data_IF_876810863663
#
_entry.id   IF_876810863663
#
_cell.length_a   1.000
_cell.length_b   1.000
_cell.length_c   1.000
_cell.angle_alpha   90.00
_cell.angle_beta   90.00
_cell.angle_gamma   90.00
#
_symmetry.space_group_name_H-M   'P 1'
#
loop_
_entity.id
_entity.type
_entity.pdbx_description
1 polymer ?
#
# COMPACT_ATOMS: atom_id res chain seq x y z
N UNK A 1 -4.58 -25.26 -25.22
CA UNK A 1 -5.32 -25.51 -24.15
C UNK A 1 -4.60 -24.86 -23.04
N UNK A 2 -4.61 -24.61 -21.96
CA UNK A 2 -4.28 -24.16 -20.62
C UNK A 2 -4.38 -25.31 -19.66
N UNK A 3 -3.82 -26.21 -19.51
CA UNK A 3 -3.81 -27.17 -18.74
C UNK A 3 -4.03 -26.18 -17.18
N UNK A 4 -5.06 -25.85 -16.56
CA UNK A 4 -4.94 -25.50 -15.16
C UNK A 4 -5.23 -26.83 -14.13
N UNK A 5 -4.18 -26.65 -13.21
CA UNK A 5 -4.50 -27.91 -12.03
C UNK A 5 -4.90 -27.07 -10.68
N UNK A 6 -6.35 -27.16 -10.19
CA UNK A 6 -7.16 -26.83 -8.76
C UNK A 6 -5.68 -27.54 -7.75
N UNK A 7 -5.40 -26.02 -6.98
CA UNK A 7 -4.54 -26.48 -5.92
C UNK A 7 -5.59 -25.58 -4.37
N UNK A 8 -5.17 -25.96 -3.30
CA UNK A 8 -5.99 -25.40 -2.35
C UNK A 8 -4.45 -25.19 -1.56
N UNK A 9 -4.08 -24.18 -1.11
CA UNK A 9 -3.39 -23.53 0.48
C UNK A 9 -4.57 -23.72 1.57
N UNK A 10 -4.09 -24.17 2.70
CA UNK A 10 -5.11 -24.05 4.26
C UNK A 10 -4.36 -23.42 4.96
N UNK A 11 -4.83 -22.23 5.72
CA UNK A 11 -3.59 -21.88 6.60
C UNK A 11 -4.24 -21.94 7.89
N UNK A 12 -3.84 -22.29 9.15
CA UNK A 12 -4.23 -22.69 10.37
C UNK A 12 -4.60 -21.24 11.18
N UNK A 13 -4.31 -20.12 10.75
CA UNK A 13 -4.88 -18.96 11.05
C UNK A 13 -5.79 -18.44 10.60
N UNK A 14 -6.90 -17.97 11.23
CA UNK A 14 -8.30 -17.47 10.62
C UNK A 14 -7.92 -15.84 10.84
N UNK A 15 -7.54 -15.02 9.60
CA UNK A 15 -7.20 -13.61 9.93
C UNK A 15 -8.25 -12.55 10.23
N UNK A 16 -8.14 -11.33 10.51
CA UNK A 16 -9.04 -10.19 10.26
C UNK A 16 -8.46 -9.19 9.25
N UNK A 17 -9.55 -8.48 8.41
CA UNK A 17 -9.65 -7.56 7.33
C UNK A 17 -8.82 -6.55 8.08
N UNK A 18 -8.42 -5.78 7.24
CA UNK A 18 -7.70 -4.41 7.76
C UNK A 18 -9.36 -3.33 8.57
N UNK A 19 -9.89 -3.39 7.80
CA UNK A 19 -11.28 -2.26 7.98
C UNK A 19 -11.67 -2.74 9.48
N UNK A 20 -11.54 -4.45 9.88
CA UNK A 20 -12.09 -4.40 11.01
C UNK A 20 -10.81 -4.00 12.50
N UNK A 21 -9.91 -2.88 12.31
CA UNK A 21 -9.14 -2.34 13.02
C UNK A 21 -9.86 -1.59 13.61
N UNK A 22 -9.59 -2.22 15.20
CA UNK A 22 -10.12 -1.66 16.26
C UNK A 22 -10.26 0.31 16.32
N UNK A 23 -8.85 0.52 15.88
CA UNK A 23 -8.73 2.34 16.00
C UNK A 23 -7.45 2.66 14.82
N UNK A 24 -6.92 3.95 14.87
CA UNK A 24 -6.10 4.45 13.87
C UNK A 24 -4.47 4.09 14.16
N UNK A 25 -4.67 2.84 15.39
CA UNK A 25 -3.05 2.77 15.72
C UNK A 25 -3.09 1.48 15.29
N UNK A 26 -3.89 0.80 15.39
CA UNK A 26 -4.07 -0.74 14.98
C UNK A 26 -4.32 -0.79 13.38
N UNK A 27 -4.76 0.05 12.74
CA UNK A 27 -4.75 -0.09 11.11
C UNK A 27 -3.37 0.44 10.55
N UNK A 28 -2.74 1.44 11.18
CA UNK A 28 -1.66 1.79 10.73
C UNK A 28 -0.45 0.86 10.85
N UNK A 29 -0.74 0.49 12.40
CA UNK A 29 0.25 -0.75 12.91
C UNK A 29 0.31 -2.03 11.77
N UNK A 30 -0.57 -2.15 11.34
CA UNK A 30 -1.14 -3.89 10.50
C UNK A 30 -0.80 -3.09 8.87
N UNK A 31 -0.59 -1.77 8.51
CA UNK A 31 -0.19 -1.68 7.39
C UNK A 31 1.24 -1.53 6.89
N UNK A 32 1.95 -1.01 8.33
CA UNK A 32 3.72 -1.25 8.69
C UNK A 32 3.63 -2.78 8.66
N UNK A 33 3.64 -3.50 9.54
CA UNK A 33 3.78 -4.37 9.68
C UNK A 33 3.79 -5.77 8.10
N UNK A 34 2.36 -5.66 7.43
CA UNK A 34 1.93 -5.89 6.21
C UNK A 34 2.97 -5.45 5.38
N UNK A 35 4.13 -4.03 4.98
CA UNK A 35 5.20 -3.87 4.01
C UNK A 35 6.21 -4.17 4.65
N UNK A 36 6.59 -4.70 5.91
CA UNK A 36 7.76 -5.12 6.75
C UNK A 36 8.06 -6.97 5.96
N UNK A 37 6.28 -7.07 5.57
CA UNK A 37 6.70 -9.03 5.43
C UNK A 37 6.65 -8.45 3.97
N UNK A 38 6.11 -7.29 3.33
CA UNK A 38 6.75 -7.73 1.68
C UNK A 38 7.90 -6.91 1.55
N UNK A 39 8.70 -6.19 2.04
CA UNK A 39 10.23 -6.31 2.38
C UNK A 39 10.87 -7.20 2.52
N UNK A 40 10.40 -8.29 2.88
CA UNK A 40 10.85 -9.66 3.23
C UNK A 40 11.19 -10.45 1.93
N UNK A 41 9.71 -10.19 1.30
CA UNK A 41 9.33 -10.64 -0.42
C UNK A 41 9.86 -10.72 -1.09
N UNK A 42 10.41 -8.96 -1.17
CA UNK A 42 11.23 -7.79 -2.32
C UNK A 42 12.32 -8.22 -1.81
N UNK A 43 13.13 -8.48 -1.25
CA UNK A 43 14.58 -9.02 -0.57
C UNK A 43 14.74 -10.34 -1.21
N UNK A 44 13.92 -11.24 -0.62
CA UNK A 44 14.04 -12.50 -1.61
C UNK A 44 13.87 -12.28 -2.59
N UNK A 45 13.92 -11.21 -3.93
CA UNK A 45 13.38 -11.44 -5.43
C UNK A 45 12.41 -11.50 -6.06
N UNK A 46 11.27 -11.59 -4.87
CA UNK A 46 9.94 -11.40 -5.32
C UNK A 46 9.08 -9.77 -5.08
N UNK A 47 8.22 -9.34 -6.32
CA UNK A 47 7.37 -8.17 -6.11
C UNK A 47 6.23 -9.31 -6.07
N UNK A 48 5.18 -8.26 -4.87
CA UNK A 48 3.54 -8.91 -5.14
C UNK A 48 2.23 -9.09 -6.19
N UNK A 49 2.83 -7.93 -6.48
CA UNK A 49 1.81 -7.22 -7.69
C UNK A 49 0.47 -7.03 -7.77
N UNK A 50 0.00 -7.64 -6.32
CA UNK A 50 -1.45 -7.56 -5.59
C UNK A 50 -1.74 -6.93 -4.60
N UNK A 51 -0.60 -5.76 -4.25
CA UNK A 51 -0.89 -5.08 -2.62
C UNK A 51 -2.37 -4.55 -2.94
N UNK A 52 -3.47 -5.16 -1.92
CA UNK A 52 -4.68 -4.76 -1.81
C UNK A 52 -5.03 -4.71 -0.17
N UNK A 53 -6.50 -4.29 -0.24
CA UNK A 53 -7.02 -4.47 0.86
C UNK A 53 -7.13 -5.99 1.35
N UNK A 54 -7.42 -6.62 0.29
CA UNK A 54 -7.60 -8.54 0.55
C UNK A 54 -6.68 -8.89 0.73
N UNK A 55 -5.46 -8.22 0.78
CA UNK A 55 -4.02 -8.94 0.86
C UNK A 55 -3.16 -8.54 1.77
N UNK A 56 -3.59 -7.61 2.58
CA UNK A 56 -3.22 -7.24 3.69
C UNK A 56 -3.45 -7.98 4.91
N UNK A 57 -3.31 -7.88 6.16
CA UNK A 57 -4.12 -9.39 6.70
C UNK A 57 -4.17 -9.10 8.44
N UNK A 58 -4.94 -8.83 9.56
CA UNK A 58 -4.77 -8.50 10.88
C UNK A 58 -4.58 -10.23 11.30
N UNK A 59 -3.48 -10.71 12.21
CA UNK A 59 -3.71 -11.49 13.16
C UNK A 59 -4.75 -11.07 14.11
N UNK A 60 -5.36 -12.08 14.14
CA UNK A 60 -6.14 -12.27 15.69
C UNK A 60 -5.71 -11.83 16.89
N UNK A 61 -4.18 -12.42 17.02
CA UNK A 61 -2.78 -11.83 18.15
C UNK A 61 -2.22 -11.86 17.46
N UNK A 62 -1.48 -10.87 18.29
CA UNK A 62 0.07 -10.53 17.76
C UNK A 62 1.18 -11.79 18.08
N UNK A 63 1.33 -12.10 16.97
CA UNK A 63 2.87 -12.71 17.21
C UNK A 63 3.83 -12.40 17.47
N UNK A 64 5.13 -13.23 17.83
CA UNK A 64 6.55 -13.03 17.72
C UNK A 64 7.25 -13.53 16.33
N UNK A 65 7.82 -12.90 15.87
CA UNK A 65 8.51 -12.78 14.69
C UNK A 65 9.86 -12.46 14.99
N UNK A 66 10.99 -12.78 14.28
CA UNK A 66 12.13 -12.19 13.91
C UNK A 66 12.53 -10.88 13.75
N UNK A 67 13.18 -9.84 14.30
CA UNK A 67 12.67 -8.87 13.48
C UNK A 67 13.63 -8.43 12.30
N UNK A 68 13.12 -7.28 11.65
CA UNK A 68 13.97 -7.06 10.41
C UNK A 68 15.08 -6.24 11.07
N UNK A 69 16.33 -6.64 10.87
CA UNK A 69 17.45 -6.27 11.16
C UNK A 69 18.26 -5.83 10.01
N UNK A 70 17.59 -5.74 8.92
CA UNK A 70 18.35 -4.63 7.83
C UNK A 70 18.65 -3.16 8.04
N UNK A 71 17.40 -2.88 9.04
CA UNK A 71 17.33 -1.72 9.22
C UNK A 71 17.71 -1.06 10.52
N UNK A 72 18.14 -0.12 10.85
CA UNK A 72 17.99 0.17 12.32
C UNK A 72 16.82 0.29 13.14
N UNK A 73 15.82 1.42 12.57
CA UNK A 73 14.58 1.34 13.20
C UNK A 73 13.42 -0.02 13.04
N UNK A 74 13.86 -0.96 12.39
CA UNK A 74 13.33 -1.85 12.93
C UNK A 74 13.85 -3.18 14.01
N UNK A 75 15.32 -3.21 13.91
CA UNK A 75 16.02 -3.91 14.55
C UNK A 75 15.22 -4.66 15.98
N UNK A 76 14.92 -4.26 16.38
CA UNK A 76 13.76 -4.17 18.13
C UNK A 76 12.33 -4.90 18.17
N UNK A 77 11.92 -4.51 16.57
CA UNK A 77 10.41 -4.91 16.23
C UNK A 77 10.50 -6.18 16.03
N UNK A 78 10.19 -7.13 17.09
CA UNK A 78 9.40 -8.27 17.47
C UNK A 78 8.26 -8.96 16.93
N UNK A 79 7.43 -7.45 18.00
CA UNK A 79 5.69 -7.91 17.78
C UNK A 79 5.29 -7.63 16.56
N UNK A 80 4.66 -8.73 15.51
CA UNK A 80 3.99 -8.82 14.21
C UNK A 80 2.53 -8.50 14.32
N UNK A 81 1.87 -7.79 14.25
CA UNK A 81 0.35 -7.93 13.86
C UNK A 81 -0.86 -7.87 12.39
N UNK A 82 0.22 -7.89 11.68
CA UNK A 82 -0.05 -8.66 9.88
C UNK A 82 0.66 -9.49 8.78
N UNK A 83 0.21 -9.90 8.47
CA UNK A 83 0.71 -10.13 7.40
C UNK A 83 0.16 -10.09 5.87
N UNK A 84 1.10 -9.53 4.66
CA UNK A 84 1.00 -10.22 3.15
C UNK A 84 0.81 -11.46 2.96
N UNK A 85 -0.57 -11.81 2.27
CA UNK A 85 -1.05 -13.43 1.54
C UNK A 85 -0.40 -12.69 0.02
N UNK A 86 -1.13 -13.97 -0.32
CA UNK A 86 -1.93 -13.95 -1.50
C UNK A 86 -0.26 -13.71 -3.06
N UNK A 87 0.60 -14.28 -2.33
CA UNK A 87 1.75 -14.12 -3.38
C UNK A 87 1.55 -15.06 -4.82
N UNK A 88 0.07 -15.10 -5.58
CA UNK A 88 0.08 -16.07 -6.37
C UNK A 88 0.19 -15.61 -7.72
N UNK A 89 0.37 -13.91 -7.87
CA UNK A 89 0.53 -12.81 -8.74
C UNK A 89 1.93 -12.98 -8.59
N UNK A 90 2.93 -13.06 -7.74
CA UNK A 90 4.52 -12.62 -7.63
C UNK A 90 5.30 -12.92 -8.62
N UNK A 91 5.86 -12.00 -8.83
CA UNK A 91 7.14 -11.99 -9.78
C UNK A 91 8.43 -11.82 -9.26
N UNK A 92 9.42 -12.65 -10.11
CA UNK A 92 10.33 -12.19 -9.99
C UNK A 92 11.36 -11.52 -10.32
N UNK A 93 12.23 -10.20 -9.68
CA UNK A 93 12.07 -8.14 -9.86
C UNK A 93 13.91 -8.94 -11.07
N UNK A 94 14.06 -9.71 -10.08
CA UNK A 94 15.87 -9.71 -10.91
C UNK A 94 15.89 -10.34 -11.73
N UNK A 95 15.21 -10.86 -12.51
CA UNK A 95 15.11 -12.06 -14.06
C UNK A 95 14.42 -10.94 -14.92
N UNK A 96 15.21 -10.49 -15.13
CA UNK A 96 15.36 -9.14 -16.24
C UNK A 96 14.49 -9.82 -17.82
N UNK A 97 15.74 -10.71 -18.12
CA UNK A 97 15.22 -11.53 -19.69
C UNK A 97 13.50 -12.20 -19.90
N UNK A 98 12.65 -11.71 -19.04
CA UNK A 98 11.23 -12.12 -18.61
C UNK A 98 10.79 -11.40 -19.72
N UNK A 99 10.57 -12.15 -20.69
CA UNK A 99 9.43 -11.86 -22.04
C UNK A 99 8.32 -10.98 -20.92
N UNK A 100 8.15 -10.02 -21.24
CA UNK A 100 7.48 -9.03 -20.44
C UNK A 100 5.93 -9.84 -20.15
N UNK A 101 6.08 -10.29 -18.57
CA UNK A 101 4.66 -10.82 -18.47
C UNK A 101 3.38 -10.39 -18.32
N UNK A 102 3.46 -10.16 -20.13
CA UNK A 102 2.25 -8.94 -19.72
C UNK A 102 0.67 -9.11 -19.96
N UNK A 103 0.44 -10.56 -18.70
CA UNK A 103 -0.63 -10.41 -18.32
C UNK A 103 -0.76 -9.54 -17.04
N UNK A 104 -1.38 -8.57 -17.16
CA UNK A 104 -2.56 -7.49 -16.16
C UNK A 104 -2.83 -8.17 -15.35
N UNK A 105 -2.60 -7.69 -14.08
CA UNK A 105 -2.92 -8.99 -12.65
C UNK A 105 -3.03 -7.62 -11.76
N UNK A 106 -4.22 -7.45 -10.49
CA UNK A 106 -4.00 -6.75 -9.74
C UNK A 106 -5.27 -6.20 -9.54
N UNK A 107 -5.51 -5.83 -8.62
CA UNK A 107 -6.61 -4.97 -8.08
C UNK A 107 -6.67 -3.28 -8.38
N UNK A 108 -7.33 -3.01 -9.79
CA UNK A 108 -7.59 -1.77 -9.95
C UNK A 108 -7.00 -0.35 -9.45
N UNK A 109 -8.20 -0.45 -8.69
CA UNK A 109 -8.00 0.72 -7.48
C UNK A 109 -6.72 0.63 -6.87
N UNK A 110 -5.71 -0.24 -6.13
CA UNK A 110 -4.94 -0.45 -6.00
C UNK A 110 -3.44 -0.51 -6.94
N UNK A 111 -3.54 -0.60 -8.10
CA UNK A 111 -2.00 -0.59 -8.55
C UNK A 111 -1.66 0.79 -8.98
N UNK A 112 -0.77 0.93 -9.64
CA UNK A 112 0.30 2.30 -9.08
C UNK A 112 -0.43 2.68 -10.83
N UNK A 113 -0.47 3.95 -10.54
CA UNK A 113 -1.03 5.12 -11.84
C UNK A 113 0.10 4.89 -12.88
N UNK A 114 1.42 4.58 -12.65
CA UNK A 114 2.26 4.55 -13.66
C UNK A 114 2.22 2.84 -14.74
N UNK A 115 1.65 1.93 -13.54
CA UNK A 115 1.76 0.71 -14.17
C UNK A 115 0.05 0.74 -15.34
N UNK A 116 -1.08 1.66 -14.33
CA UNK A 116 -2.08 1.84 -15.48
C UNK A 116 -2.18 2.14 -16.31
N UNK A 117 -1.18 3.26 -16.28
CA UNK A 117 -1.07 4.73 -17.51
C UNK A 117 -0.49 3.18 -18.45
N UNK A 118 0.63 2.74 -18.51
CA UNK A 118 0.85 1.35 -19.59
C UNK A 118 0.79 0.90 -20.21
N UNK A 119 -0.53 0.34 -19.49
CA UNK A 119 -1.66 -0.40 -19.66
C UNK A 119 -2.54 -0.22 -20.20
N UNK A 120 -2.87 0.97 -20.28
CA UNK A 120 -3.83 1.58 -20.74
C UNK A 120 -3.34 1.60 -22.59
N UNK A 121 -2.34 2.40 -22.76
CA UNK A 121 -1.36 2.57 -23.93
C UNK A 121 -0.89 1.04 -24.70
N UNK A 122 -1.44 0.09 -23.90
CA UNK A 122 -0.45 -1.31 -24.65
C UNK A 122 0.96 -1.15 -24.63
N UNK A 123 1.49 -0.21 -23.39
CA UNK A 123 3.03 -0.34 -23.47
C UNK A 123 3.26 -1.73 -22.74
N UNK A 124 4.69 -2.37 -22.57
CA UNK A 124 5.48 -3.39 -22.00
C UNK A 124 6.06 -1.84 -21.09
N UNK A 125 6.13 -2.37 -19.53
CA UNK A 125 6.09 -1.91 -18.67
C UNK A 125 7.02 -2.89 -17.29
N UNK A 126 8.01 -2.41 -16.63
CA UNK A 126 8.47 -3.47 -15.64
C UNK A 126 7.77 -3.07 -14.33
N UNK A 127 7.46 -4.00 -13.36
CA UNK A 127 7.05 -3.87 -12.27
C UNK A 127 7.95 -3.47 -11.41
N UNK A 128 7.81 -3.10 -10.63
CA UNK A 128 9.27 -2.42 -9.44
C UNK A 128 8.32 -2.27 -7.98
N UNK A 129 9.80 -1.95 -6.52
CA UNK A 129 9.29 -1.78 -5.80
C UNK A 129 8.50 -0.81 -5.34
N UNK A 130 8.68 0.88 -6.27
CA UNK A 130 8.13 1.73 -6.28
C UNK A 130 6.38 1.42 -6.76
N UNK A 131 6.41 0.56 -7.38
CA UNK A 131 4.98 0.32 -7.88
C UNK A 131 3.59 -0.74 -6.69
N UNK A 132 4.39 -1.46 -5.95
CA UNK A 132 3.92 -2.10 -5.25
C UNK A 132 3.77 -1.31 -3.45
N UNK A 133 4.81 -0.01 -3.54
CA UNK A 133 4.94 1.07 -2.64
C UNK A 133 3.71 2.05 -2.57
N UNK A 134 3.22 2.10 -4.03
CA UNK A 134 2.15 2.95 -4.37
C UNK A 134 1.26 2.27 -3.92
N UNK A 135 0.99 0.98 -4.20
CA UNK A 135 -0.52 0.13 -3.64
C UNK A 135 -0.48 0.52 -2.61
N UNK A 136 -0.01 0.39 -1.65
CA UNK A 136 0.20 0.55 0.05
C UNK A 136 -0.74 1.78 0.20
N UNK A 137 -0.10 2.97 -0.55
CA UNK A 137 -0.25 3.92 -0.48
C UNK A 137 -2.06 4.33 -0.88
N UNK A 138 -2.49 3.16 -1.50
CA UNK A 138 -3.93 3.15 -2.31
C UNK A 138 -4.87 2.13 -1.43
N UNK A 139 -3.97 1.38 -0.73
CA UNK A 139 -4.44 0.62 0.48
C UNK A 139 -5.07 1.53 1.26
N UNK A 140 -3.97 2.30 2.02
CA UNK A 140 -4.16 3.21 3.32
C UNK A 140 -5.71 4.14 2.93
N UNK A 141 -5.55 5.24 1.62
CA UNK A 141 -6.49 5.71 1.38
C UNK A 141 -7.94 5.05 1.46
N UNK A 142 -8.05 4.04 0.39
CA UNK A 142 -9.39 3.31 0.24
C UNK A 142 -9.89 2.79 1.71
N UNK A 143 -9.40 2.38 2.10
CA UNK A 143 -9.93 1.31 3.52
C UNK A 143 -10.13 2.63 4.71
N UNK A 144 -9.28 3.76 5.07
CA UNK A 144 -9.83 4.96 5.94
C UNK A 144 -11.07 5.28 4.90
N UNK A 145 -11.11 5.52 3.90
CA UNK A 145 -12.11 6.53 3.31
C UNK A 145 -13.39 5.32 3.60
N UNK A 146 -13.48 4.09 3.53
CA UNK A 146 -14.54 2.47 3.51
C UNK A 146 -14.89 2.86 4.98
N UNK A 147 -13.74 3.25 6.23
CA UNK A 147 -13.84 3.26 7.52
C UNK A 147 -14.44 4.06 7.70
N UNK A 148 -14.75 4.93 7.46
CA UNK A 148 -15.32 6.38 7.48
C UNK A 148 -16.76 6.60 6.49
N UNK A 149 -16.79 5.61 5.77
CA UNK A 149 -18.25 5.75 4.59
C UNK A 149 -18.93 4.80 6.21
N UNK A 150 -18.56 3.99 6.42
CA UNK A 150 -19.55 2.91 7.25
C UNK A 150 -19.60 3.62 8.78
N UNK A 151 -18.85 4.65 8.75
CA UNK A 151 -19.10 5.03 10.30
C UNK A 151 -20.01 6.81 9.95
N UNK A 152 -20.30 6.64 8.68
CA UNK A 152 -21.55 8.25 8.14
C UNK A 152 -20.50 9.53 8.38
N UNK A 153 -19.23 9.53 8.66
CA UNK A 153 -18.07 10.64 8.99
C UNK A 153 -17.16 11.01 7.82
N UNK A 154 -17.56 10.71 6.86
CA UNK A 154 -17.41 11.67 5.28
C UNK A 154 -17.33 12.56 5.20
N UNK A 155 -16.96 13.65 4.89
CA UNK A 155 -17.06 14.51 4.16
C UNK A 155 -17.93 14.69 2.59
N UNK A 156 -19.04 15.50 2.01
CA UNK A 156 -19.54 15.34 0.45
C UNK A 156 -17.94 15.35 -0.57
N UNK A 157 -16.99 15.72 -0.26
CA UNK A 157 -15.72 15.60 -1.04
C UNK A 157 -15.16 14.09 -0.88
N UNK A 158 -14.74 13.48 0.42
CA UNK A 158 -14.34 11.92 0.73
C UNK A 158 -14.94 10.90 -0.22
N UNK A 159 -16.77 11.16 -0.11
CA UNK A 159 -17.45 10.20 -0.53
C UNK A 159 -17.60 10.14 -1.74
N UNK A 160 -17.32 11.62 -2.35
CA UNK A 160 -16.96 11.39 -4.17
C UNK A 160 -15.75 10.58 -4.44
N UNK A 161 -14.51 10.84 -3.76
CA UNK A 161 -13.52 10.58 -3.99
C UNK A 161 -13.57 9.04 -3.48
N UNK A 162 -14.05 7.90 -2.33
CA UNK A 162 -14.42 6.63 -2.24
C UNK A 162 -15.26 6.30 -3.60
N UNK A 163 -16.58 6.63 -3.69
CA UNK A 163 -17.64 6.43 -5.18
C UNK A 163 -16.20 6.16 -6.29
N UNK A 164 -15.58 7.30 -7.02
CA UNK A 164 -14.77 6.91 -8.07
C UNK A 164 -13.78 6.04 -8.09
N UNK A 165 -12.80 5.99 -7.15
CA UNK A 165 -11.84 4.96 -6.86
C UNK A 165 -12.68 3.79 -6.91
N UNK A 166 -13.07 3.39 -6.28
CA UNK A 166 -13.30 1.55 -6.53
C UNK A 166 -15.02 1.30 -7.48
N UNK A 167 -15.09 2.58 -8.19
CA UNK A 167 -15.84 2.49 -9.74
C UNK A 167 -14.89 2.26 -10.78
N UNK A 168 -13.84 2.08 -10.89
CA UNK A 168 -12.71 2.24 -11.95
C UNK A 168 -13.00 0.73 -12.44
N UNK A 169 -13.43 0.38 -13.71
CA UNK A 169 -13.14 -0.93 -14.61
C UNK A 169 -12.19 -1.33 -15.63
N UNK A 170 -11.83 -0.03 -15.52
CA UNK A 170 -10.85 -0.27 -16.85
C UNK A 170 -9.41 0.27 -16.68
N UNK A 171 -8.10 0.47 -16.38
CA UNK A 171 -7.27 1.30 -16.18
C UNK A 171 -7.06 2.62 -16.71
N UNK A 172 -7.34 3.04 -17.60
CA UNK A 172 -7.34 4.19 -17.88
C UNK A 172 -8.30 5.32 -16.99
N UNK A 173 -9.49 4.60 -16.79
CA UNK A 173 -10.47 5.10 -15.66
C UNK A 173 -9.58 5.21 -14.29
N UNK A 174 -9.48 4.08 -14.02
CA UNK A 174 -8.70 3.94 -12.80
C UNK A 174 -7.92 4.88 -12.22
N UNK A 175 -6.74 5.11 -13.43
CA UNK A 175 -5.92 5.79 -13.35
C UNK A 175 -6.28 7.59 -13.23
N UNK A 176 -7.26 7.89 -14.06
CA UNK A 176 -8.10 9.17 -14.23
C UNK A 176 -8.50 9.92 -12.99
N UNK A 177 -9.21 8.42 -12.32
CA UNK A 177 -9.92 8.92 -10.90
C UNK A 177 -9.12 8.94 -9.90
N UNK A 178 -7.66 8.13 -10.19
CA UNK A 178 -6.56 8.12 -9.23
C UNK A 178 -5.95 9.78 -9.28
N UNK A 179 -5.32 10.39 -10.14
CA UNK A 179 -5.18 11.47 -9.98
C UNK A 179 -5.95 12.66 -9.75
N UNK A 180 -7.01 12.44 -10.18
CA UNK A 180 -8.85 13.41 -9.28
C UNK A 180 -8.20 13.37 -7.67
N UNK A 181 -8.27 12.27 -7.36
CA UNK A 181 -8.57 12.21 -6.03
C UNK A 181 -6.83 12.61 -5.16
N UNK A 182 -6.06 12.17 -5.62
CA UNK A 182 -4.75 12.68 -5.39
C UNK A 182 -4.27 13.81 -5.16
N UNK A 183 -4.79 14.50 -6.58
CA UNK A 183 -4.73 16.13 -6.52
C UNK A 183 -5.82 17.03 -5.62
N UNK A 184 -7.13 16.51 -5.48
CA UNK A 184 -8.13 16.77 -4.45
C UNK A 184 -7.48 16.83 -2.80
N UNK A 185 -6.92 15.47 -2.31
CA UNK A 185 -6.01 14.82 -1.33
C UNK A 185 -5.09 16.34 -1.19
N UNK A 186 -4.21 16.59 -2.33
CA UNK A 186 -2.93 17.55 -1.92
C UNK A 186 -3.43 18.66 -1.75
N UNK A 187 -4.94 19.40 -2.56
CA UNK A 187 -5.21 20.33 -2.05
C UNK A 187 -5.60 21.06 -0.81
N UNK A 188 -6.25 19.80 -0.59
CA UNK A 188 -7.07 19.41 1.42
C UNK A 188 -5.98 19.28 2.35
N UNK A 189 -4.62 19.00 2.38
CA UNK A 189 -3.77 18.99 3.17
C UNK A 189 -3.28 20.00 3.57
N UNK A 190 -3.00 21.14 3.06
CA UNK A 190 -2.45 22.73 4.16
C UNK A 190 -3.76 23.11 4.82
N UNK A 191 -5.03 22.84 4.57
CA UNK A 191 -6.30 23.29 5.16
C UNK A 191 -6.83 22.77 6.46
N UNK A 192 -6.31 21.56 6.45
CA UNK A 192 -6.97 20.32 7.23
C UNK A 192 -8.95 20.30 6.99
N UNK A 193 -9.27 20.19 5.30
CA UNK A 193 -10.22 19.97 4.92
C UNK A 193 -10.28 18.53 4.83
N UNK A 194 -10.54 17.65 6.10
CA UNK A 194 -11.02 16.30 5.99
C UNK A 194 -11.93 15.73 7.39
N UNK A 195 -12.26 14.91 7.12
CA UNK A 195 -13.46 14.12 7.95
C UNK A 195 -12.39 13.79 9.25
N UNK A 196 -12.71 13.75 10.64
CA UNK A 196 -12.16 13.62 11.47
C UNK A 196 -11.65 11.98 11.03
N UNK A 197 -11.84 11.03 10.53
CA UNK A 197 -10.99 10.05 10.28
C UNK A 197 -9.69 9.99 9.60
N UNK A 198 -9.98 10.86 8.32
CA UNK A 198 -8.70 11.45 7.71
C UNK A 198 -7.77 12.43 8.22
N UNK A 199 -8.40 12.89 9.01
CA UNK A 199 -7.47 14.24 9.84
C UNK A 199 -6.21 13.53 10.82
N UNK A 200 -6.82 12.64 11.32
CA UNK A 200 -5.43 12.07 12.44
C UNK A 200 -4.28 11.70 11.46
N UNK A 201 -4.72 11.50 10.17
CA UNK A 201 -3.47 10.99 9.31
C UNK A 201 -2.91 11.95 8.46
N UNK A 202 -3.25 13.26 8.81
CA UNK A 202 -2.77 14.11 7.45
C UNK A 202 -1.35 14.48 7.59
N UNK A 203 -0.17 14.75 8.90
CA UNK A 203 0.98 14.56 9.34
C UNK A 203 1.68 13.09 8.37
N UNK A 204 0.93 11.52 8.59
CA UNK A 204 1.33 11.07 7.78
C UNK A 204 1.53 10.66 6.29
N UNK A 205 0.31 11.23 5.82
CA UNK A 205 0.11 12.12 4.35
C UNK A 205 1.11 12.92 3.50
N UNK A 206 1.14 13.46 4.48
CA UNK A 206 1.80 14.77 4.42
C UNK A 206 3.46 14.52 3.92
N UNK A 207 3.75 13.43 4.54
CA UNK A 207 5.07 12.48 4.41
C UNK A 207 5.32 11.67 3.58
N UNK A 208 4.29 10.93 3.29
CA UNK A 208 4.64 9.69 2.70
C UNK A 208 4.15 10.12 0.57
N UNK A 209 3.43 11.08 0.64
CA UNK A 209 3.06 11.82 -0.65
C UNK A 209 4.31 12.08 -1.30
N UNK A 210 4.83 12.83 -0.83
CA UNK A 210 6.61 13.31 -1.70
C UNK A 210 7.15 12.31 -1.62
N UNK A 211 7.41 11.32 -0.82
CA UNK A 211 8.20 9.85 -0.98
C UNK A 211 7.82 8.88 -2.33
N UNK A 212 6.66 8.97 -2.03
CA UNK A 212 5.58 7.80 -3.27
C UNK A 212 6.20 8.03 -4.55
N UNK A 213 5.84 9.91 -4.53
CA UNK A 213 5.99 10.18 -6.28
C UNK A 213 7.66 10.11 -6.14
N UNK A 214 8.70 10.27 -5.36
CA UNK A 214 10.60 10.37 -5.55
C UNK A 214 10.40 9.10 -6.31
N UNK A 215 9.69 7.87 -5.43
CA UNK A 215 10.13 6.63 -5.33
C UNK A 215 9.80 6.36 -7.27
N UNK A 216 8.69 6.60 -7.90
CA UNK A 216 8.24 6.80 -8.86
C UNK A 216 9.11 7.62 -9.52
N UNK A 217 9.41 8.51 -9.41
CA UNK A 217 9.84 9.36 -10.53
C UNK A 217 11.82 9.06 -11.03
N UNK A 218 11.60 8.31 -9.59
CA UNK A 218 13.59 7.81 -9.39
C UNK A 218 13.42 6.80 -10.47
N UNK A 219 12.50 5.48 -10.25
CA UNK A 219 12.44 4.30 -11.19
C UNK A 219 12.50 5.07 -12.55
N UNK A 220 11.36 5.88 -13.14
CA UNK A 220 11.10 6.19 -14.35
C UNK A 220 12.46 6.98 -15.44
N UNK A 221 13.75 7.14 -13.97
CA UNK A 221 14.98 7.65 -14.30
C UNK A 221 15.95 6.62 -15.02
N UNK A 222 15.65 5.37 -14.42
CA UNK A 222 17.16 4.53 -14.88
C UNK A 222 16.96 4.04 -15.62
N UNK A 223 18.46 3.74 -16.32
CA UNK A 223 18.86 3.33 -17.20
C UNK A 223 18.75 1.41 -17.06
N UNK A 224 18.88 0.80 -18.54
CA UNK A 224 19.38 -0.58 -18.25
C UNK A 224 20.44 -0.62 -17.55
N UNK A 225 21.86 -0.41 -16.96
CA UNK A 225 22.91 -0.24 -16.90
C UNK A 225 22.99 -0.54 -15.64
N UNK A 226 23.44 -2.00 -14.78
CA UNK A 226 22.90 -2.46 -13.29
C UNK A 226 21.57 -2.07 -12.70
N UNK A 227 20.58 -2.15 -13.64
CA UNK A 227 19.21 -1.99 -13.36
C UNK A 227 18.72 -3.02 -11.99
N UNK A 228 19.32 -4.44 -11.46
CA UNK A 228 18.97 -5.10 -10.67
C UNK A 228 19.58 -4.50 -8.83
N UNK A 229 21.04 -3.62 -9.55
CA UNK A 229 21.60 -3.50 -8.37
C UNK A 229 21.31 -1.66 -7.88
N UNK A 230 20.70 -1.21 -8.92
CA UNK A 230 20.05 0.00 -8.65
C UNK A 230 18.60 0.26 -8.30
N UNK A 231 17.80 -0.76 -8.30
CA UNK A 231 16.61 -1.17 -8.02
C UNK A 231 16.75 -1.84 -6.62
N UNK A 232 17.89 -2.59 -6.34
CA UNK A 232 18.08 -2.94 -4.99
C UNK A 232 18.24 -1.92 -3.87
N UNK A 233 19.28 -0.85 -4.13
CA UNK A 233 19.78 -0.34 -3.86
C UNK A 233 18.60 1.12 -3.37
N UNK A 234 17.53 1.25 -4.31
CA UNK A 234 17.03 2.48 -3.86
C UNK A 234 15.52 1.97 -3.67
N UNK A 235 15.36 0.21 -3.70
CA UNK A 235 14.09 -0.26 -2.82
C UNK A 235 14.79 -0.21 -1.52
N UNK A 236 16.10 -0.75 -0.82
CA UNK A 236 16.16 -0.20 0.39
C UNK A 236 15.77 1.46 1.01
N UNK A 237 16.25 2.04 0.02
CA UNK A 237 16.23 3.68 0.80
C UNK A 237 14.88 3.63 0.81
N UNK A 238 13.91 3.58 0.27
CA UNK A 238 12.61 3.80 0.28
C UNK A 238 11.80 3.31 0.93
N UNK A 239 12.53 1.54 1.24
CA UNK A 239 11.48 1.25 2.23
C UNK A 239 11.86 1.71 3.92
N UNK A 240 13.32 2.31 4.03
CA UNK A 240 13.79 2.44 5.35
C UNK A 240 13.09 3.90 5.23
N UNK A 241 12.86 4.69 4.58
CA UNK A 241 11.62 5.93 4.50
C UNK A 241 10.48 5.40 5.14
N UNK A 242 9.87 5.03 4.40
CA UNK A 242 8.16 4.71 4.52
C UNK A 242 8.68 4.05 6.06
N UNK A 243 9.48 2.82 6.56
CA UNK A 243 9.35 2.17 8.08
C UNK A 243 9.73 3.44 8.88
N UNK A 244 10.57 4.80 8.80
CA UNK A 244 10.62 5.89 9.74
C UNK A 244 9.37 6.51 9.74
N UNK A 245 8.78 6.83 8.41
CA UNK A 245 7.44 7.50 8.31
C UNK A 245 5.94 6.76 9.07
N UNK A 246 5.90 5.77 8.88
CA UNK A 246 5.07 4.63 9.75
C UNK A 246 5.71 4.88 12.00
N UNK A 247 6.74 4.99 12.05
CA UNK A 247 7.21 4.82 13.21
C UNK A 247 7.31 6.39 14.14
N UNK A 248 6.80 7.47 12.81
CA UNK A 248 7.02 8.59 13.61
C UNK A 248 5.62 8.37 13.84
N UNK A 249 4.51 8.66 13.30
CA UNK A 249 3.35 8.69 13.09
C UNK A 249 2.22 7.73 13.84
N UNK A 250 2.82 6.60 14.35
CA UNK A 250 2.36 5.80 15.01
C UNK A 250 2.26 6.37 16.21
N UNK A 251 2.75 6.89 17.36
CA UNK A 251 3.09 7.44 18.75
C UNK A 251 2.07 8.14 18.66
N UNK A 252 1.43 8.94 17.67
CA UNK A 252 0.36 10.27 17.55
C UNK A 252 -1.22 9.50 16.94
N UNK A 253 -1.46 8.41 16.78
CA UNK A 253 -2.50 7.83 16.59
C UNK A 253 -3.19 7.34 17.76
N UNK A 254 -5.17 8.16 17.99
CA UNK A 254 -5.68 6.92 18.72
C UNK A 254 -5.89 5.43 18.83
N UNK A 255 -6.01 5.23 19.95
CA UNK A 255 -6.26 3.92 19.88
C UNK A 255 -7.70 3.18 19.40
N UNK A 256 -8.81 4.00 19.60
CA UNK A 256 -9.91 3.46 18.78
C UNK A 256 -10.18 4.33 17.52
N UNK A 257 -11.32 3.84 16.99
CA UNK A 257 -12.05 5.00 16.31
C UNK A 257 -13.26 5.94 16.96
N UNK A 258 -13.26 5.35 18.23
CA UNK A 258 -14.56 6.29 18.80
C UNK A 258 -13.90 7.41 19.25
N UNK A 259 -12.72 7.27 19.57
CA UNK A 259 -11.61 8.63 20.34
C UNK A 259 -11.29 9.63 19.23
N UNK A 260 -11.48 9.36 17.51
CA UNK A 260 -11.54 9.94 16.81
C UNK A 260 -13.37 10.51 16.33
N UNK A 261 -13.81 10.12 16.98
CA UNK A 261 -15.45 10.42 16.53
C UNK A 261 -16.06 11.56 17.59
N UNK A 262 -15.36 11.78 18.64
CA UNK A 262 -15.97 12.46 19.93
C UNK A 262 -15.94 13.80 19.34
N UNK A 263 -16.62 14.51 19.46
CA UNK A 263 -16.71 16.27 19.26
C UNK A 263 -16.10 16.76 19.86
N UNK A 264 -15.15 17.73 19.66
CA UNK A 264 -13.98 18.48 20.71
C UNK A 264 -15.04 19.13 21.89
N UNK A 265 -14.32 18.83 23.35
CA UNK A 265 -14.98 19.47 24.55
C UNK A 265 -14.84 21.27 24.36
#
# INVERSE_FOLDING_TARGET
MENRIHKRLISKTEYRKLHTAVGPYEFLEGIFHGMMGHYNMYKDGWLHRDVSDGNVLLFPVPQIRKPLTRFECTKNLTKCVSVSNDGDQAIRWRELDRELEQRRSGTLPFISMRLLNAWDDDEPILHTFADDLESFFWVILCVLLSIGAERNSLTGKERKWLHKLLAADDPGSSDTNKRWALSMLEESLPYNDFSPILMVFVPFFTEIIPLMKEATATVKRLNSDNLVESLTTLGDKFYEMWFKAFLRALPSLPKTWDEVLKPPI
#
